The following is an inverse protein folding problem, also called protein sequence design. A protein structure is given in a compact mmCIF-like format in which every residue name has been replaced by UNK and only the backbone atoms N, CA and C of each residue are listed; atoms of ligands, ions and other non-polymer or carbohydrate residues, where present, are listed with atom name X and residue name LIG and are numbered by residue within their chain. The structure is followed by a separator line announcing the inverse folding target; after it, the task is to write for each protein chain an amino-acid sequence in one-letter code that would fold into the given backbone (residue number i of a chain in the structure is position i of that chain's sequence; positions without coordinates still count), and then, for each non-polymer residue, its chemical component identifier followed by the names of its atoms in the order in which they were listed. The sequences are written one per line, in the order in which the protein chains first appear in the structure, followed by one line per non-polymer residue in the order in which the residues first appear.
data_IF_173421912589
#
_entry.id   IF_173421912589
#
_cell.length_a   1.000
_cell.length_b   1.000
_cell.length_c   1.000
_cell.angle_alpha   90.00
_cell.angle_beta   90.00
_cell.angle_gamma   90.00
#
_symmetry.space_group_name_H-M   'P 1'
#
loop_
_entity.id
_entity.type
_entity.pdbx_description
1 polymer ?
#
# COMPACT_ATOMS: atom_id res chain seq x y z
N UNK A 1 -5.28 22.92 -10.98
CA UNK A 1 -4.52 21.72 -9.72
C UNK A 1 -4.33 20.08 -10.34
N UNK A 2 -3.19 20.04 -10.15
CA UNK A 2 -2.80 18.82 -10.16
C UNK A 2 -1.66 17.69 -11.38
N UNK A 3 -1.31 18.35 -12.28
CA UNK A 3 -0.66 17.18 -13.11
C UNK A 3 0.46 16.41 -12.96
N UNK A 4 0.87 17.21 -11.68
CA UNK A 4 2.51 16.12 -11.16
C UNK A 4 2.49 15.65 -9.91
N UNK A 5 1.60 14.75 -9.79
CA UNK A 5 1.57 13.97 -8.59
C UNK A 5 1.42 12.41 -9.30
N UNK A 6 2.51 11.45 -9.03
CA UNK A 6 2.32 9.72 -9.54
C UNK A 6 1.44 9.77 -8.97
N UNK A 7 0.55 8.72 -9.23
CA UNK A 7 -0.71 7.83 -8.83
C UNK A 7 -0.02 6.31 -8.72
N UNK A 8 0.36 5.75 -7.77
CA UNK A 8 0.78 4.38 -8.21
C UNK A 8 0.08 2.97 -7.32
N UNK A 9 -0.31 2.15 -7.47
CA UNK A 9 -0.74 0.92 -6.84
C UNK A 9 0.66 0.06 -6.34
N UNK A 10 -0.01 -0.08 -4.93
CA UNK A 10 1.20 -1.16 -4.35
C UNK A 10 1.44 -2.13 -4.75
N UNK A 11 0.33 -3.07 -5.61
CA UNK A 11 0.51 -3.89 -6.18
C UNK A 11 0.67 -4.03 -7.38
N UNK A 12 1.62 -2.66 -8.02
CA UNK A 12 2.02 -2.66 -9.55
C UNK A 12 3.62 -3.57 -9.69
N UNK A 13 4.17 -3.55 -8.39
CA UNK A 13 5.58 -4.44 -7.93
C UNK A 13 5.35 -5.70 -8.37
N UNK A 14 4.41 -6.69 -8.46
CA UNK A 14 4.13 -7.78 -8.64
C UNK A 14 4.14 -7.99 -6.83
N UNK A 15 2.62 -9.23 -6.83
CA UNK A 15 2.77 -9.77 -5.47
C UNK A 15 3.34 -11.22 -6.21
N UNK A 16 4.22 -12.03 -5.41
CA UNK A 16 4.89 -13.64 -5.42
C UNK A 16 3.74 -14.36 -4.84
N UNK A 17 3.43 -15.61 -5.10
CA UNK A 17 2.78 -16.44 -4.76
C UNK A 17 3.44 -16.97 -3.29
N UNK A 18 2.82 -17.11 -2.16
CA UNK A 18 3.09 -17.23 -0.79
C UNK A 18 4.19 -16.18 0.12
N UNK A 19 3.68 -14.97 -0.69
CA UNK A 19 4.08 -13.04 0.18
C UNK A 19 3.37 -13.37 1.21
N UNK A 20 4.85 -13.05 1.88
CA UNK A 20 4.52 -12.88 3.79
C UNK A 20 4.93 -11.52 4.31
N UNK A 21 5.57 -11.49 5.35
CA UNK A 21 5.19 -9.99 5.96
C UNK A 21 6.88 -9.69 5.84
N UNK A 22 7.55 -10.62 5.52
CA UNK A 22 9.32 -10.04 5.19
C UNK A 22 9.01 -9.57 4.10
N UNK A 23 8.67 -10.19 2.97
CA UNK A 23 8.32 -9.74 1.21
C UNK A 23 7.46 -8.60 1.44
N UNK A 24 6.75 -8.16 2.27
CA UNK A 24 5.68 -7.09 2.42
C UNK A 24 6.45 -5.74 2.99
N UNK A 25 7.53 -5.87 4.21
CA UNK A 25 8.36 -5.05 4.27
C UNK A 25 9.41 -4.35 3.23
N UNK A 26 10.16 -5.62 3.11
CA UNK A 26 11.30 -5.24 2.08
C UNK A 26 10.31 -4.32 0.65
N UNK A 27 9.47 -5.33 0.05
CA UNK A 27 8.44 -4.07 -0.92
C UNK A 27 7.82 -2.77 -0.34
N UNK A 28 7.65 -2.63 0.49
CA UNK A 28 7.29 -0.99 1.06
C UNK A 28 8.85 -0.24 0.77
N UNK A 29 9.47 -1.06 1.31
CA UNK A 29 10.95 0.18 1.28
C UNK A 29 11.70 -0.27 -0.21
N UNK A 30 11.02 -1.22 -1.20
CA UNK A 30 11.72 -0.76 -2.64
C UNK A 30 10.30 0.22 -3.23
N UNK A 31 9.24 0.40 -2.74
CA UNK A 31 8.80 1.30 -3.33
C UNK A 31 8.79 2.82 -2.72
N UNK A 32 9.53 3.23 -1.46
CA UNK A 32 10.25 4.46 -1.21
C UNK A 32 10.94 4.43 -1.85
N UNK A 33 12.17 3.88 -1.93
CA UNK A 33 13.34 4.06 -2.84
C UNK A 33 13.32 4.59 -4.41
N UNK A 34 11.92 4.00 -5.56
CA UNK A 34 11.53 4.24 -6.28
C UNK A 34 10.67 6.10 -6.04
N UNK A 35 10.23 5.80 -5.06
CA UNK A 35 9.41 7.54 -5.14
C UNK A 35 10.39 8.26 -4.74
N UNK A 36 11.75 8.61 -3.78
CA UNK A 36 12.61 8.79 -3.76
C UNK A 36 13.89 9.16 -4.84
N UNK A 37 13.38 8.44 -5.80
CA UNK A 37 14.69 8.64 -7.24
C UNK A 37 13.88 9.05 -7.85
N UNK A 38 12.23 9.38 -7.71
CA UNK A 38 11.49 10.19 -8.84
C UNK A 38 11.63 11.81 -8.06
N UNK A 39 11.58 13.11 -8.73
CA UNK A 39 11.90 14.52 -8.19
C UNK A 39 10.21 14.90 -8.91
N UNK A 40 9.40 14.30 -7.97
CA UNK A 40 7.74 15.07 -7.87
C UNK A 40 7.12 14.12 -6.50
N UNK A 41 6.07 14.72 -6.06
CA UNK A 41 4.88 14.16 -5.47
C UNK A 41 4.47 13.08 -6.01
N UNK A 42 4.04 12.30 -4.58
CA UNK A 42 3.43 10.60 -5.28
C UNK A 42 2.42 10.57 -3.85
N UNK A 43 1.42 9.65 -4.79
CA UNK A 43 0.01 9.06 -3.76
C UNK A 43 0.62 7.75 -4.31
N UNK A 44 0.95 6.74 -3.26
CA UNK A 44 1.03 5.42 -2.97
C UNK A 44 -0.96 4.32 -2.52
N UNK A 45 -1.07 4.29 -3.49
CA UNK A 45 -2.80 3.07 -3.53
C UNK A 45 -2.48 1.96 -3.22
N UNK A 46 -3.08 1.36 -2.06
CA UNK A 46 -3.29 -0.16 -1.52
C UNK A 46 -3.38 -0.71 -0.33
N UNK A 47 -3.27 -1.81 0.22
CA UNK A 47 -3.56 -2.20 1.84
C UNK A 47 -2.00 -1.97 1.99
N UNK A 48 -1.73 -0.62 2.53
CA UNK A 48 -0.30 -0.27 2.99
C UNK A 48 -0.74 -0.15 4.63
N UNK A 49 -0.07 0.06 5.39
CA UNK A 49 0.48 -0.34 6.64
C UNK A 49 1.14 1.03 6.93
N UNK A 50 0.65 1.72 7.63
CA UNK A 50 1.56 3.21 8.26
C UNK A 50 2.54 2.95 9.28
N UNK A 51 2.78 1.63 9.73
CA UNK A 51 3.40 1.99 10.47
C UNK A 51 4.80 0.67 10.00
N UNK A 52 4.62 -0.02 8.93
CA UNK A 52 5.36 -0.34 7.86
C UNK A 52 6.20 0.77 7.15
N UNK A 53 5.34 1.41 6.33
CA UNK A 53 6.27 2.54 5.85
C UNK A 53 7.18 3.44 6.58
N UNK A 54 6.57 3.59 7.88
CA UNK A 54 7.28 4.59 9.25
C UNK A 54 8.57 4.22 9.50
N UNK A 55 8.59 2.44 9.69
CA UNK A 55 10.21 1.39 9.49
C UNK A 55 11.03 1.50 9.01
N UNK A 56 10.40 1.79 7.27
CA UNK A 56 11.40 1.74 6.33
C UNK A 56 12.74 2.72 6.92
N UNK A 57 13.81 2.54 6.30
CA UNK A 57 15.00 3.35 6.60
C UNK A 57 15.07 4.67 5.11
N UNK A 58 14.67 4.48 4.14
CA UNK A 58 14.11 4.99 3.22
C UNK A 58 12.83 6.62 3.58
N UNK A 59 11.84 6.31 4.42
CA UNK A 59 11.11 7.04 4.53
C UNK A 59 11.18 8.29 5.61
N UNK A 60 12.86 7.96 6.45
CA UNK A 60 13.61 9.23 6.83
C UNK A 60 14.02 10.25 5.66
N UNK A 61 13.99 9.79 4.42
CA UNK A 61 14.49 10.87 3.75
C UNK A 61 13.53 11.33 2.70
N UNK A 62 12.19 11.30 3.27
CA UNK A 62 10.78 11.59 2.26
C UNK A 62 10.68 13.14 3.35
N UNK A 63 10.40 14.44 2.99
CA UNK A 63 9.99 15.13 3.86
C UNK A 63 8.76 15.19 4.12
N UNK A 64 7.66 15.18 4.01
CA UNK A 64 6.32 14.75 4.20
C UNK A 64 5.76 13.64 3.91
N UNK A 65 5.41 12.45 4.64
CA UNK A 65 4.11 11.69 4.35
C UNK A 65 2.90 12.08 4.81
N UNK A 66 1.98 11.82 4.26
CA UNK A 66 0.43 12.52 4.58
C UNK A 66 -0.34 10.76 4.35
N UNK A 67 -0.68 10.37 5.18
CA UNK A 67 -1.73 9.15 5.27
C UNK A 67 -3.01 9.57 5.40
N UNK A 68 -3.66 8.93 4.62
CA UNK A 68 -5.25 8.62 4.25
C UNK A 68 -5.95 7.35 4.97
N UNK A 69 -6.74 6.95 5.31
CA UNK A 69 -7.09 5.78 5.89
C UNK A 69 -8.96 5.86 4.78
N UNK A 70 -8.83 4.80 4.24
CA UNK A 70 -10.40 4.66 3.91
C UNK A 70 -10.73 3.53 4.45
N UNK A 71 -11.68 4.02 5.18
CA UNK A 71 -12.39 2.84 6.27
C UNK A 71 -13.68 2.55 5.92
N UNK A 72 -14.30 1.46 5.54
CA UNK A 72 -15.12 1.32 5.55
C UNK A 72 -16.13 -0.03 6.11
N UNK A 73 -17.02 -0.16 6.64
CA UNK A 73 -18.27 -1.47 7.69
C UNK A 73 -17.41 -2.59 6.93
N UNK A 74 -16.50 -3.39 7.91
CA UNK A 74 -16.08 -4.75 7.17
C UNK A 74 -16.92 -5.52 5.99
N UNK A 75 -19.13 -5.97 6.67
CA UNK A 75 -19.50 -5.85 5.74
C UNK A 75 -19.54 -5.27 4.56
N UNK A 76 -19.49 -4.56 4.08
CA UNK A 76 -19.09 -4.08 2.63
C UNK A 76 -17.70 -4.31 2.12
N UNK A 77 -16.82 -4.05 2.98
CA UNK A 77 -15.38 -4.79 2.57
C UNK A 77 -15.11 -6.04 2.02
N UNK A 78 -16.03 -6.84 2.94
CA UNK A 78 -16.04 -8.41 2.55
C UNK A 78 -16.83 -8.51 1.17
N UNK A 79 -17.89 -7.74 1.36
CA UNK A 79 -18.95 -8.04 0.13
C UNK A 79 -18.09 -7.63 -1.27
N UNK A 80 -17.71 -6.45 -1.10
CA UNK A 80 -16.97 -6.31 -2.22
C UNK A 80 -15.89 -7.38 -2.80
N UNK A 81 -14.88 -7.44 -1.51
CA UNK A 81 -13.62 -8.59 -2.15
C UNK A 81 -14.44 -9.82 -2.75
N UNK A 82 -15.23 -10.53 -2.14
CA UNK A 82 -16.35 -11.46 -2.64
C UNK A 82 -16.95 -11.32 -4.22
N UNK A 83 -17.24 -10.06 -4.69
CA UNK A 83 -17.81 -9.92 -6.04
C UNK A 83 -16.32 -9.39 -6.79
N UNK A 84 -15.08 -9.19 -6.23
CA UNK A 84 -14.19 -9.20 -7.18
C UNK A 84 -13.29 -10.54 -7.60
N UNK A 85 -13.96 -11.82 -7.03
CA UNK A 85 -13.55 -13.32 -6.85
C UNK A 85 -11.93 -13.05 -6.15
N UNK A 86 -11.49 -12.63 -5.26
CA UNK A 86 -10.91 -12.17 -4.60
C UNK A 86 -11.16 -13.19 -3.61
N UNK A 87 -9.80 -14.40 -3.78
CA UNK A 87 -9.98 -15.38 -2.99
C UNK A 87 -9.10 -15.52 -1.76
N UNK A 88 -10.64 -16.25 -0.69
CA UNK A 88 -9.72 -16.13 0.97
C UNK A 88 -10.77 -15.12 1.43
N UNK A 89 -11.12 -14.21 0.80
CA UNK A 89 -11.99 -13.18 1.73
C UNK A 89 -13.43 -13.73 2.58
N UNK A 90 -13.08 -13.35 4.06
CA UNK A 90 -13.85 -14.10 4.99
C UNK A 90 -13.50 -12.74 5.85
N UNK A 91 -14.41 -12.89 7.26
CA UNK A 91 -14.13 -12.24 8.55
C UNK A 91 -13.08 -12.76 9.47
N UNK A 92 -12.04 -13.47 8.95
CA UNK A 92 -10.98 -14.36 9.18
C UNK A 92 -9.48 -13.32 8.92
N UNK A 93 -10.48 -12.62 7.76
CA UNK A 93 -8.84 -11.74 7.04
C UNK A 93 -9.17 -10.45 7.61
N UNK A 94 -9.78 -9.74 8.53
CA UNK A 94 -9.90 -8.68 9.11
C UNK A 94 -9.18 -8.36 10.47
N UNK A 95 -8.36 -9.57 10.87
CA UNK A 95 -7.93 -9.68 12.76
C UNK A 95 -6.10 -9.81 12.39
#
# INVERSE_FOLDING_TARGET
MGDDIAVCDFDDIGVPDGADKKWRGESTEKWLQKLLSEDKDACLLGQIVLGEILSCPSAKQIDKINFCLLDVSDFERIGRLKKRNTYGADQNMLN
#
